data_IF_783443142442
#
_entry.id   IF_783443142442
#
_cell.length_a   1.000
_cell.length_b   1.000
_cell.length_c   1.000
_cell.angle_alpha   90.00
_cell.angle_beta   90.00
_cell.angle_gamma   90.00
#
_symmetry.space_group_name_H-M   'P 1'
#
loop_
_entity.id
_entity.type
_entity.pdbx_description
1 polymer ?
#
# COMPACT_ATOMS: atom_id res chain seq x y z
N UNK A 1 19.74 22.77 -3.05
CA UNK A 1 19.83 21.25 -2.98
C UNK A 1 18.80 20.44 -3.97
N UNK A 2 19.54 19.61 -4.19
CA UNK A 2 18.40 18.53 -5.37
C UNK A 2 17.61 17.43 -4.56
N UNK A 3 16.72 17.89 -3.72
CA UNK A 3 15.71 17.06 -3.33
C UNK A 3 15.19 15.75 -3.91
N UNK A 4 15.92 14.81 -4.11
CA UNK A 4 15.27 13.81 -5.09
C UNK A 4 13.64 13.56 -4.45
N UNK A 5 13.57 12.85 -5.45
CA UNK A 5 11.73 12.53 -5.58
C UNK A 5 11.26 13.61 -6.49
N UNK A 6 9.48 13.06 -7.11
CA UNK A 6 8.60 13.66 -7.82
C UNK A 6 8.67 15.04 -7.06
N UNK A 7 8.39 16.45 -7.95
CA UNK A 7 7.97 17.69 -7.46
C UNK A 7 6.70 17.73 -7.67
N UNK A 8 5.79 17.13 -6.81
CA UNK A 8 3.77 17.08 -6.89
C UNK A 8 3.92 18.24 -6.29
N UNK A 9 2.55 18.60 -7.04
CA UNK A 9 1.79 19.81 -6.79
C UNK A 9 1.19 19.69 -4.81
N UNK A 10 0.58 20.33 -4.62
CA UNK A 10 -0.47 20.04 -3.02
C UNK A 10 -1.60 19.47 -3.65
N UNK A 11 -2.13 19.86 -4.93
CA UNK A 11 -3.60 18.69 -5.15
C UNK A 11 -3.17 17.34 -5.80
N UNK A 12 -1.80 17.46 -6.49
CA UNK A 12 -1.50 15.87 -6.74
C UNK A 12 -1.60 15.21 -5.27
N UNK A 13 -0.36 15.68 -4.18
CA UNK A 13 -0.45 14.89 -3.57
C UNK A 13 -1.43 14.89 -2.26
N UNK A 14 -2.67 15.87 -1.88
CA UNK A 14 -3.73 15.35 -1.52
C UNK A 14 -4.34 14.44 -2.37
N UNK A 15 -4.38 14.22 -3.42
CA UNK A 15 -5.12 13.36 -4.12
C UNK A 15 -4.44 12.27 -3.96
N UNK A 16 -2.98 11.88 -3.50
CA UNK A 16 -2.23 10.34 -3.45
C UNK A 16 -2.73 10.22 -1.49
N UNK A 17 -3.08 11.01 -1.03
CA UNK A 17 -3.03 10.97 0.82
C UNK A 17 -4.84 10.10 1.10
N UNK A 18 -4.55 8.99 0.79
CA UNK A 18 -5.69 8.21 1.02
C UNK A 18 -5.85 8.27 2.59
N UNK A 19 -4.92 8.16 3.40
CA UNK A 19 -5.24 8.20 5.06
C UNK A 19 -4.41 9.97 5.46
N UNK A 20 -4.76 11.33 5.48
CA UNK A 20 -4.24 12.40 5.87
C UNK A 20 -4.66 12.28 7.56
N UNK A 21 -3.54 11.80 7.94
CA UNK A 21 -3.37 11.64 9.55
C UNK A 21 -2.04 11.19 9.60
N UNK A 22 -1.43 11.26 11.14
CA UNK A 22 -0.29 11.06 11.24
C UNK A 22 -0.03 9.70 11.56
N UNK A 23 1.35 8.79 12.01
CA UNK A 23 1.21 7.53 12.24
C UNK A 23 1.32 7.54 14.09
N UNK A 24 1.16 8.63 14.14
CA UNK A 24 0.77 8.95 15.89
C UNK A 24 -0.70 8.95 16.24
N UNK A 25 -1.41 8.55 15.43
CA UNK A 25 -3.08 8.89 15.64
C UNK A 25 -3.54 7.19 15.49
N UNK A 26 -2.43 6.35 15.20
CA UNK A 26 -2.89 4.44 14.80
C UNK A 26 -3.10 4.19 16.08
N UNK A 27 -3.91 4.34 17.20
CA UNK A 27 -4.16 4.17 18.33
C UNK A 27 -4.65 2.91 18.90
N UNK A 28 -4.10 2.19 19.00
CA UNK A 28 -4.42 0.53 19.77
C UNK A 28 -5.39 0.55 20.35
N UNK A 29 -6.17 1.67 20.27
CA UNK A 29 -7.46 1.00 21.37
C UNK A 29 -8.83 0.67 21.01
N UNK A 30 -8.56 -0.18 19.80
CA UNK A 30 -9.32 -1.54 19.40
C UNK A 30 -9.24 -2.40 19.98
N UNK A 31 -9.26 -2.68 21.32
CA UNK A 31 -9.57 -4.40 21.60
C UNK A 31 -10.50 -4.82 21.85
N UNK A 32 -11.20 -4.80 20.38
CA UNK A 32 -12.33 -5.54 19.64
C UNK A 32 -11.64 -6.82 19.85
N UNK A 33 -12.43 -7.53 21.25
CA UNK A 33 -12.11 -9.16 21.54
C UNK A 33 -12.39 -10.16 20.41
N UNK A 34 -13.39 -9.81 19.25
CA UNK A 34 -13.91 -10.70 18.43
C UNK A 34 -13.52 -10.23 16.81
N UNK A 35 -11.63 -10.43 16.92
CA UNK A 35 -11.12 -10.20 15.67
C UNK A 35 -10.14 -11.69 15.89
N UNK A 36 -10.72 -12.74 15.14
CA UNK A 36 -9.93 -13.95 14.71
C UNK A 36 -8.61 -13.54 14.39
N UNK A 37 -7.30 -13.54 14.77
CA UNK A 37 -5.88 -13.82 14.78
C UNK A 37 -5.68 -13.83 13.09
N UNK A 38 -6.07 -14.70 12.49
CA UNK A 38 -5.76 -15.42 11.02
C UNK A 38 -6.09 -14.68 10.10
N UNK A 39 -6.90 -13.51 10.16
CA UNK A 39 -7.57 -12.74 9.52
C UNK A 39 -7.19 -11.45 9.22
N UNK A 40 -6.01 -10.66 9.85
CA UNK A 40 -5.60 -9.46 9.89
C UNK A 40 -4.87 -8.62 8.78
N UNK A 41 -4.94 -9.29 7.77
CA UNK A 41 -4.02 -8.81 6.53
C UNK A 41 -5.01 -8.50 5.24
N UNK A 42 -6.34 -8.91 5.50
CA UNK A 42 -7.24 -8.89 4.23
C UNK A 42 -8.32 -8.51 4.60
N UNK A 43 -9.17 -8.38 6.04
CA UNK A 43 -9.95 -7.44 5.81
C UNK A 43 -10.39 -6.02 5.40
N UNK A 44 -10.73 -5.74 4.12
CA UNK A 44 -11.52 -4.22 3.91
C UNK A 44 -12.60 -4.04 4.93
N UNK A 45 -12.45 -4.11 6.25
CA UNK A 45 -13.75 -3.26 7.23
C UNK A 45 -13.33 -2.24 7.96
N UNK A 46 -14.61 -1.35 7.99
CA UNK A 46 -14.32 0.03 8.25
C UNK A 46 -13.06 0.06 9.65
N UNK A 47 -13.29 -1.08 10.65
CA UNK A 47 -12.29 -0.52 11.78
C UNK A 47 -10.55 -1.06 11.67
N UNK A 48 -10.08 -1.23 10.55
CA UNK A 48 -9.04 -1.76 9.72
C UNK A 48 -8.11 -0.67 9.34
N UNK A 49 -8.90 0.72 9.54
CA UNK A 49 -8.78 1.67 8.60
C UNK A 49 -7.78 2.91 9.68
N UNK A 50 -7.89 2.97 11.23
CA UNK A 50 -7.16 3.51 12.26
C UNK A 50 -6.08 2.92 12.07
N UNK A 51 -5.17 1.73 11.69
CA UNK A 51 -4.26 0.75 11.70
C UNK A 51 -2.87 1.97 10.26
N UNK A 52 -3.65 2.25 9.40
CA UNK A 52 -2.91 2.91 8.38
C UNK A 52 -2.82 4.85 8.53
N UNK A 53 -2.14 5.22 8.34
CA UNK A 53 -1.35 6.71 8.25
C UNK A 53 -1.06 7.04 6.61
N UNK A 54 -1.01 8.19 6.61
CA UNK A 54 -0.27 8.67 5.27
C UNK A 54 0.52 9.38 5.65
N UNK A 55 1.20 9.88 6.66
CA UNK A 55 2.21 10.74 6.99
C UNK A 55 3.37 10.43 8.15
N UNK A 56 4.09 10.44 8.60
CA UNK A 56 4.98 10.59 10.29
C UNK A 56 5.16 11.35 10.22
N UNK A 57 5.25 11.16 11.72
CA UNK A 57 5.08 12.60 12.39
C UNK A 57 6.24 13.74 12.26
N UNK A 58 7.72 12.95 11.46
CA UNK A 58 8.11 14.14 11.01
C UNK A 58 7.72 15.40 9.71
N UNK A 59 6.73 14.39 8.99
CA UNK A 59 5.87 15.36 8.02
C UNK A 59 5.35 16.45 8.84
N UNK A 60 4.73 16.33 10.09
CA UNK A 60 3.36 16.96 10.22
C UNK A 60 2.67 18.47 9.75
N UNK A 61 4.17 19.15 9.91
CA UNK A 61 4.20 20.76 9.46
C UNK A 61 3.92 20.76 7.66
N UNK A 62 4.22 19.51 6.86
CA UNK A 62 3.98 19.31 5.61
C UNK A 62 2.41 18.89 5.54
N UNK A 63 2.08 17.93 6.31
CA UNK A 63 0.42 17.77 6.29
C UNK A 63 -0.11 18.70 6.74
N UNK A 64 0.19 19.57 7.55
CA UNK A 64 -0.76 20.63 8.31
C UNK A 64 -0.66 21.99 7.09
N UNK A 65 0.41 22.24 6.04
CA UNK A 65 0.56 23.54 4.96
C UNK A 65 -0.51 22.51 3.93
N UNK A 66 -0.39 21.11 3.90
CA UNK A 66 -1.26 20.71 2.49
C UNK A 66 -2.43 21.20 2.84
N UNK A 67 -3.06 20.64 3.62
CA UNK A 67 -4.65 20.71 4.28
C UNK A 67 -4.84 22.24 4.34
N UNK A 68 -3.90 23.29 4.78
CA UNK A 68 -4.45 24.67 4.82
C UNK A 68 -4.54 24.85 3.22
N UNK A 69 -4.23 24.74 2.61
CA UNK A 69 -3.51 24.91 1.21
C UNK A 69 -4.77 24.30 0.18
N UNK A 70 -5.53 23.69 0.48
CA UNK A 70 -6.46 22.46 -0.20
C UNK A 70 -7.37 23.12 0.50
N UNK A 71 -7.84 23.51 1.90
CA UNK A 71 -9.08 23.42 2.69
C UNK A 71 -9.25 22.37 3.24
N UNK A 72 -8.87 21.23 3.42
CA UNK A 72 -9.25 20.03 3.93
C UNK A 72 -9.97 20.33 5.30
N UNK A 73 -11.33 20.20 5.10
CA UNK A 73 -11.31 19.90 6.77
C UNK A 73 -10.81 19.15 7.85
N UNK A 74 -10.80 19.64 9.54
CA UNK A 74 -10.28 19.08 10.24
C UNK A 74 -11.45 18.03 10.49
N UNK A 75 -11.21 16.43 10.68
CA UNK A 75 -12.02 15.30 11.12
C UNK A 75 -11.46 14.71 12.62
N UNK A 76 -12.56 15.07 13.38
CA UNK A 76 -12.43 14.40 14.97
C UNK A 76 -12.09 12.97 14.69
N UNK A 77 -13.00 12.46 13.59
CA UNK A 77 -12.77 11.39 14.12
C UNK A 77 -11.38 10.08 14.11
N UNK A 78 -10.58 10.74 13.36
CA UNK A 78 -9.31 10.18 12.56
C UNK A 78 -8.00 11.22 13.57
N UNK A 79 -8.07 11.99 14.42
CA UNK A 79 -7.27 12.95 14.36
C UNK A 79 -6.51 13.67 13.87
N UNK A 80 -7.08 13.95 12.55
CA UNK A 80 -6.28 14.26 11.37
C UNK A 80 -7.23 15.24 10.03
N UNK A 81 -7.18 14.95 9.03
CA UNK A 81 -7.76 16.02 8.41
C UNK A 81 -8.30 14.78 6.93
N UNK A 82 -9.88 15.45 6.47
CA UNK A 82 -10.59 14.79 5.50
C UNK A 82 -10.02 14.54 4.14
N UNK A 83 -10.77 12.80 3.71
CA UNK A 83 -9.91 12.98 1.94
C UNK A 83 -10.16 14.25 1.37
N UNK A 84 -9.30 14.53 0.66
CA UNK A 84 -9.09 15.00 -0.71
C UNK A 84 -10.10 14.45 -1.67
N UNK A 85 -11.65 15.02 -2.45
CA UNK A 85 -12.18 14.02 -3.45
C UNK A 85 -11.32 13.50 -3.87
N UNK A 86 -10.74 13.83 -5.05
CA UNK A 86 -9.78 13.09 -5.83
C UNK A 86 -9.61 11.66 -5.29
N UNK A 87 -8.77 11.54 -3.63
CA UNK A 87 -8.14 10.37 -3.44
C UNK A 87 -9.69 8.96 -2.99
N UNK A 88 -10.66 9.49 -3.29
CA UNK A 88 -11.65 8.69 -3.44
C UNK A 88 -11.67 7.87 -4.88
N UNK A 89 -11.35 8.91 -5.97
CA UNK A 89 -11.08 8.67 -7.46
C UNK A 89 -9.94 7.62 -7.70
N UNK A 90 -9.01 7.76 -6.65
CA UNK A 90 -7.79 7.06 -6.57
C UNK A 90 -8.02 5.27 -5.97
N UNK A 91 -8.42 6.01 -5.59
CA UNK A 91 -8.81 4.50 -4.71
C UNK A 91 -9.71 3.25 -5.65
N UNK A 92 -10.77 4.31 -5.92
CA UNK A 92 -11.23 3.90 -6.75
C UNK A 92 -10.90 2.46 -8.00
N UNK A 93 -9.98 4.08 -8.48
CA UNK A 93 -9.22 3.32 -9.98
C UNK A 93 -8.66 2.00 -9.75
N UNK A 94 -7.68 2.05 -8.25
CA UNK A 94 -6.88 0.92 -7.72
C UNK A 94 -7.59 -0.58 -7.56
N UNK A 95 -9.08 -0.30 -7.17
CA UNK A 95 -9.87 -1.02 -6.71
C UNK A 95 -10.06 -1.86 -8.04
N UNK A 96 -10.52 -1.16 -9.06
CA UNK A 96 -10.96 -1.84 -10.11
C UNK A 96 -9.45 -2.11 -11.19
N UNK A 97 -8.71 -1.86 -10.91
CA UNK A 97 -7.68 -2.30 -11.70
C UNK A 97 -7.21 -3.69 -11.17
N UNK A 98 -7.03 -3.80 -9.51
CA UNK A 98 -6.92 -5.15 -8.98
C UNK A 98 -8.08 -6.18 -9.43
N UNK A 99 -9.15 -5.53 -8.81
CA UNK A 99 -10.47 -6.53 -9.01
C UNK A 99 -10.42 -7.30 -10.51
N UNK A 100 -9.62 -6.39 -11.64
CA UNK A 100 -10.06 -7.30 -13.09
C UNK A 100 -8.85 -7.75 -13.36
N UNK A 101 -7.54 -6.94 -13.41
CA UNK A 101 -6.40 -7.61 -13.84
C UNK A 101 -6.08 -9.04 -12.65
N UNK A 102 -5.97 -9.03 -11.14
CA UNK A 102 -5.67 -10.00 -10.56
C UNK A 102 -6.49 -11.43 -10.85
N UNK A 103 -7.46 -11.18 -11.35
CA UNK A 103 -8.50 -12.27 -12.18
C UNK A 103 -8.07 -12.64 -13.27
N UNK A 104 -7.70 -11.73 -14.36
CA UNK A 104 -6.62 -12.17 -15.94
C UNK A 104 -5.71 -12.78 -15.53
N UNK A 105 -4.59 -12.22 -14.42
CA UNK A 105 -3.14 -12.98 -14.14
C UNK A 105 -3.24 -14.48 -13.30
N UNK A 106 -4.71 -14.34 -12.83
CA UNK A 106 -4.89 -15.50 -11.98
C UNK A 106 -5.18 -17.07 -13.30
N UNK A 107 -5.54 -16.12 -14.42
CA UNK A 107 -6.14 -17.36 -15.64
C UNK A 107 -4.27 -17.62 -15.73
N UNK A 108 -3.78 -16.62 -16.39
CA UNK A 108 -1.92 -16.47 -16.82
C UNK A 108 -1.58 -17.95 -16.46
N UNK A 109 -1.79 -17.63 -14.49
CA UNK A 109 -0.48 -18.04 -13.28
C UNK A 109 -1.13 -19.79 -13.47
N UNK A 110 -2.36 -20.33 -14.43
CA UNK A 110 -3.10 -21.26 -14.12
C UNK A 110 -3.54 -21.69 -12.64
N UNK A 111 -4.35 -20.54 -11.82
CA UNK A 111 -4.54 -20.29 -10.59
C UNK A 111 -6.23 -20.14 -10.56
N UNK A 112 -6.89 -20.05 -11.80
CA UNK A 112 -7.98 -19.63 -12.24
C UNK A 112 -8.00 -20.04 -13.84
N UNK A 113 -9.57 -20.65 -13.71
CA UNK A 113 -10.06 -21.01 -15.42
C UNK A 113 -10.80 -20.28 -15.80
N UNK A 114 -11.00 -19.77 -17.54
CA UNK A 114 -12.13 -18.76 -18.02
C UNK A 114 -13.07 -18.88 -17.28
N UNK A 115 -14.18 -19.81 -17.22
CA UNK A 115 -15.11 -19.86 -16.88
C UNK A 115 -15.73 -19.00 -16.08
N UNK A 116 -14.41 -19.47 -14.42
CA UNK A 116 -14.95 -19.06 -13.43
C UNK A 116 -14.86 -16.80 -13.68
N UNK A 117 -13.47 -16.60 -14.14
CA UNK A 117 -13.76 -14.78 -14.52
C UNK A 117 -14.67 -14.48 -15.08
N UNK A 118 -14.77 -15.20 -16.63
CA UNK A 118 -15.86 -14.87 -17.21
C UNK A 118 -16.91 -14.53 -16.40
N UNK A 119 -17.05 -15.68 -15.63
CA UNK A 119 -18.70 -15.41 -14.82
C UNK A 119 -18.79 -14.22 -14.04
N UNK A 120 -17.70 -13.92 -13.03
CA UNK A 120 -17.47 -12.67 -12.67
C UNK A 120 -17.94 -11.49 -13.93
N UNK A 121 -17.34 -11.44 -14.96
CA UNK A 121 -17.13 -10.19 -15.94
C UNK A 121 -18.49 -10.04 -16.69
N UNK A 122 -19.23 -10.71 -16.72
CA UNK A 122 -20.64 -11.40 -17.06
C UNK A 122 -21.51 -10.09 -16.26
N UNK A 123 -21.67 -10.52 -14.97
CA UNK A 123 -22.19 -10.15 -13.38
C UNK A 123 -22.19 -8.94 -13.41
N UNK A 124 -20.33 -8.22 -13.56
CA UNK A 124 -19.95 -7.06 -13.80
C UNK A 124 -21.04 -5.82 -14.70
N UNK A 125 -20.90 -6.73 -15.73
CA UNK A 125 -21.40 -6.13 -17.22
C UNK A 125 -22.48 -5.89 -16.78
N UNK A 126 -23.35 -6.99 -16.19
CA UNK A 126 -25.07 -6.97 -16.16
C UNK A 126 -25.42 -7.96 -16.96
N UNK A 127 -24.80 -8.08 -18.22
CA UNK A 127 -25.46 -9.29 -19.02
C UNK A 127 -24.86 -10.57 -19.09
N UNK A 128 -25.96 -11.67 -19.80
CA UNK A 128 -25.85 -12.81 -19.52
C UNK A 128 -25.31 -13.32 -20.85
N UNK A 129 -24.88 -14.45 -20.58
CA UNK A 129 -23.43 -15.05 -21.73
C UNK A 129 -23.99 -15.00 -23.18
N UNK A 130 -25.18 -15.63 -22.97
CA UNK A 130 -26.41 -15.37 -24.43
C UNK A 130 -26.50 -14.50 -24.85
N UNK A 131 -26.51 -13.27 -24.68
CA UNK A 131 -26.85 -11.71 -25.00
C UNK A 131 -25.85 -11.23 -25.25
N UNK A 132 -24.32 -11.80 -25.40
CA UNK A 132 -23.58 -11.05 -25.41
C UNK A 132 -22.86 -11.67 -27.35
N UNK A 133 -22.81 -10.68 -27.99
CA UNK A 133 -22.15 -11.90 -29.25
C UNK A 133 -20.84 -11.35 -29.32
N UNK A 134 -20.18 -12.30 -28.82
CA UNK A 134 -18.72 -12.24 -28.83
C UNK A 134 -18.62 -13.01 -30.18
N UNK A 135 -17.27 -12.99 -31.12
CA UNK A 135 -16.79 -13.22 -32.46
C UNK A 135 -16.51 -14.42 -31.92
N UNK A 136 -17.04 -15.70 -32.73
CA UNK A 136 -16.74 -16.83 -32.16
C UNK A 136 -15.39 -17.31 -32.90
N UNK A 137 -14.92 -16.96 -33.76
CA UNK A 137 -13.75 -16.90 -34.70
C UNK A 137 -11.94 -16.23 -33.35
N UNK A 138 -12.71 -15.65 -32.59
CA UNK A 138 -11.32 -15.09 -31.27
C UNK A 138 -10.78 -15.83 -30.43
N UNK A 139 -9.62 -15.84 -29.85
CA UNK A 139 -9.03 -16.44 -29.11
C UNK A 139 -9.84 -16.79 -27.63
N UNK A 140 -9.42 -17.48 -26.91
CA UNK A 140 -10.04 -16.96 -25.76
C UNK A 140 -9.84 -15.91 -24.44
N UNK A 141 -8.19 -15.35 -24.95
CA UNK A 141 -7.78 -14.23 -24.65
C UNK A 141 -8.08 -12.84 -24.75
N UNK A 142 -8.76 -12.90 -25.81
CA UNK A 142 -9.48 -11.87 -26.62
C UNK A 142 -10.91 -11.73 -26.27
N UNK A 143 -11.44 -13.02 -25.62
CA UNK A 143 -12.68 -13.08 -25.66
C UNK A 143 -12.58 -12.42 -24.09
N UNK A 144 -11.31 -12.69 -23.75
CA UNK A 144 -11.63 -11.84 -21.86
C UNK A 144 -11.29 -10.86 -21.55
N UNK A 145 -10.05 -10.24 -22.72
CA UNK A 145 -10.34 -9.01 -22.69
C UNK A 145 -10.82 -7.70 -23.14
N UNK A 146 -12.02 -8.38 -24.01
CA UNK A 146 -13.07 -7.95 -24.19
C UNK A 146 -14.33 -7.69 -23.30
N UNK A 147 -14.43 -8.82 -22.64
CA UNK A 147 -15.27 -9.00 -21.53
C UNK A 147 -14.70 -7.86 -20.35
N UNK A 148 -13.01 -7.81 -19.85
CA UNK A 148 -12.63 -7.06 -19.29
C UNK A 148 -12.97 -5.37 -19.49
N UNK A 149 -12.77 -5.47 -20.69
CA UNK A 149 -13.18 -3.90 -21.10
C UNK A 149 -14.36 -3.12 -21.08
N UNK A 150 -15.34 -3.81 -21.12
CA UNK A 150 -16.59 -3.88 -20.62
C UNK A 150 -17.12 -3.90 -19.30
N UNK A 151 -16.55 -4.44 -18.39
CA UNK A 151 -16.64 -4.47 -17.20
C UNK A 151 -15.88 -3.21 -16.33
N UNK A 152 -14.95 -2.95 -17.13
CA UNK A 152 -14.15 -1.74 -16.64
C UNK A 152 -14.73 -0.40 -17.29
N UNK A 153 -15.51 0.05 -18.34
CA UNK A 153 -15.82 0.84 -18.19
C UNK A 153 -17.48 0.72 -17.82
N UNK A 154 -17.88 -0.07 -17.31
CA UNK A 154 -19.03 -0.25 -16.30
C UNK A 154 -18.77 0.36 -14.47
N UNK A 155 -17.88 0.13 -14.43
CA UNK A 155 -17.01 0.26 -12.79
C UNK A 155 -16.48 1.82 -12.92
N UNK A 156 -16.24 2.25 -13.66
CA UNK A 156 -15.62 3.75 -14.42
C UNK A 156 -17.29 4.39 -14.47
N UNK A 157 -18.08 4.08 -15.06
CA UNK A 157 -19.18 4.57 -15.15
C UNK A 157 -19.98 5.03 -13.63
N UNK A 158 -20.22 3.99 -12.95
CA UNK A 158 -21.22 3.40 -11.50
C UNK A 158 -19.65 4.79 -10.77
N UNK A 159 -18.49 4.35 -10.39
CA UNK A 159 -18.16 5.45 -9.72
C UNK A 159 -18.12 6.88 -10.57
N UNK A 160 -17.77 7.05 -11.20
CA UNK A 160 -18.54 8.66 -11.67
C UNK A 160 -19.62 9.07 -11.39
N UNK A 161 -20.58 7.88 -11.49
CA UNK A 161 -21.98 9.25 -10.95
C UNK A 161 -22.18 8.76 -9.43
N UNK A 162 -21.52 8.15 -9.11
CA UNK A 162 -21.39 7.98 -7.36
C UNK A 162 -20.09 8.51 -7.05
N UNK A 163 -19.70 9.19 -7.72
CA UNK A 163 -18.57 10.72 -7.16
C UNK A 163 -18.88 12.30 -7.44
N UNK A 164 -19.49 11.62 -8.67
CA UNK A 164 -20.64 13.22 -9.16
C UNK A 164 -21.60 13.18 -7.88
N UNK A 165 -22.52 12.47 -7.56
CA UNK A 165 -23.78 12.26 -6.28
C UNK A 165 -23.64 12.68 -5.06
N UNK A 166 -21.94 12.95 -5.04
CA UNK A 166 -21.94 12.62 -3.13
C UNK A 166 -20.83 13.65 -3.24
N UNK A 167 -20.57 14.77 -4.32
CA UNK A 167 -19.16 15.87 -4.59
C UNK A 167 -19.95 16.56 -3.54
N UNK A 168 -20.96 17.25 -2.51
CA UNK A 168 -21.01 17.99 -1.37
C UNK A 168 -20.46 17.62 -0.30
N UNK A 169 -21.35 16.08 0.15
CA UNK A 169 -20.47 15.16 1.16
C UNK A 169 -19.51 15.05 1.34
N UNK A 170 -18.43 14.86 0.06
CA UNK A 170 -16.69 14.87 -0.16
C UNK A 170 -16.14 16.16 0.08
N UNK A 171 -16.56 17.12 -0.55
CA UNK A 171 -16.51 18.49 0.14
C UNK A 171 -15.88 18.78 1.58
N UNK A 172 -17.47 18.50 1.88
CA UNK A 172 -17.37 18.62 3.26
C UNK A 172 -16.88 17.83 4.40
N UNK A 173 -15.89 16.67 3.95
CA UNK A 173 -14.88 15.63 4.66
C UNK A 173 -15.90 14.73 5.41
N UNK A 174 -17.03 14.56 4.99
CA UNK A 174 -17.95 13.42 5.54
C UNK A 174 -18.29 12.49 5.20
N UNK A 175 -18.03 12.08 3.48
CA UNK A 175 -18.47 10.78 2.98
C UNK A 175 -17.94 9.47 3.73
N UNK A 176 -18.30 9.01 4.28
CA UNK A 176 -17.78 7.30 4.61
C UNK A 176 -17.76 6.35 3.30
N UNK A 177 -16.35 5.72 3.85
CA UNK A 177 -15.96 4.82 3.30
C UNK A 177 -15.55 4.75 1.59
N UNK A 178 -15.91 4.14 0.87
CA UNK A 178 -15.28 4.18 -0.86
C UNK A 178 -16.66 4.18 -1.25
N UNK A 179 -16.02 4.83 -2.98
CA UNK A 179 -17.31 5.17 -3.70
C UNK A 179 -17.82 3.99 -3.88
N UNK A 180 -17.18 2.69 -4.05
CA UNK A 180 -18.06 1.49 -4.27
C UNK A 180 -19.12 1.31 -3.23
N UNK A 181 -18.93 1.62 -2.27
CA UNK A 181 -19.90 1.70 -1.04
C UNK A 181 -21.52 2.71 -1.44
N UNK A 182 -21.62 3.45 -2.33
CA UNK A 182 -22.48 4.29 -2.89
C UNK A 182 -23.01 4.38 -4.37
N UNK A 183 -22.04 2.97 -4.79
CA UNK A 183 -22.73 2.55 -6.44
C UNK A 183 -23.73 1.59 -6.16
N UNK A 184 -24.41 1.35 -7.53
CA UNK A 184 -25.83 0.23 -7.14
C UNK A 184 -25.31 -1.28 -6.47
N UNK A 185 -25.89 -1.94 -6.41
CA UNK A 185 -26.17 -3.10 -5.48
C UNK A 185 -25.41 -4.25 -5.94
N UNK A 186 -25.45 -3.84 -7.83
CA UNK A 186 -25.26 -5.06 -8.76
C UNK A 186 -23.74 -4.94 -9.05
N UNK A 187 -23.14 -3.73 -9.02
CA UNK A 187 -21.86 -3.39 -8.60
C UNK A 187 -20.57 -3.39 -7.74
N UNK A 188 -21.82 -3.31 -6.35
CA UNK A 188 -20.93 -3.96 -4.78
C UNK A 188 -20.60 -5.60 -4.88
N UNK A 189 -21.98 -5.56 -5.25
CA UNK A 189 -21.89 -7.35 -5.40
C UNK A 189 -20.92 -7.66 -6.54
N UNK A 190 -20.47 -7.44 -7.28
CA UNK A 190 -19.88 -8.11 -8.45
C UNK A 190 -18.28 -7.54 -7.93
N UNK A 191 -18.21 -6.39 -7.44
CA UNK A 191 -16.53 -6.54 -7.22
C UNK A 191 -16.33 -7.29 -5.70
N UNK A 192 -17.46 -7.30 -4.83
CA UNK A 192 -16.81 -7.86 -3.79
C UNK A 192 -16.40 -9.46 -4.07
N UNK A 193 -17.15 -10.11 -5.16
CA UNK A 193 -17.05 -11.61 -5.51
C UNK A 193 -15.27 -12.04 -6.66
N UNK A 194 -15.52 -10.56 -6.93
CA UNK A 194 -14.22 -10.19 -7.89
C UNK A 194 -13.26 -10.78 -6.92
N UNK A 195 -13.06 -9.60 -5.87
CA UNK A 195 -12.28 -9.51 -4.76
C UNK A 195 -12.46 -10.56 -3.88
N UNK A 196 -13.11 -11.53 -3.62
CA UNK A 196 -13.24 -12.85 -3.08
C UNK A 196 -12.96 -13.93 -4.19
N UNK A 197 -12.80 -14.15 -4.97
CA UNK A 197 -12.34 -15.06 -5.62
C UNK A 197 -10.96 -14.58 -5.80
N UNK A 198 -10.11 -13.90 -6.00
CA UNK A 198 -8.86 -13.57 -6.36
C UNK A 198 -8.04 -14.05 -4.72
N UNK A 199 -8.76 -13.07 -3.84
CA UNK A 199 -8.65 -13.82 -2.17
C UNK A 199 -8.35 -15.28 -1.60
N UNK A 200 -9.49 -15.98 -2.32
CA UNK A 200 -9.41 -17.64 -2.06
C UNK A 200 -8.64 -18.09 -3.04
N UNK A 201 -8.51 -17.95 -4.21
CA UNK A 201 -7.91 -18.54 -5.17
C UNK A 201 -6.23 -18.30 -5.64
N UNK A 202 -5.91 -16.62 -5.64
CA UNK A 202 -4.56 -16.15 -6.10
C UNK A 202 -3.83 -15.92 -4.73
N UNK A 203 -4.39 -15.20 -3.88
CA UNK A 203 -3.46 -14.51 -2.63
C UNK A 203 -3.53 -15.83 -1.61
N UNK A 204 -4.22 -16.60 -1.72
CA UNK A 204 -3.72 -17.92 -1.01
C UNK A 204 -3.22 -19.67 -1.34
N UNK A 205 -3.08 -19.01 -2.29
CA UNK A 205 -2.37 -20.10 -3.33
C UNK A 205 -0.69 -20.27 -2.54
N UNK A 206 -0.51 -21.31 -2.29
CA UNK A 206 0.47 -21.97 -1.58
C UNK A 206 1.63 -21.08 -2.45
N UNK A 207 1.98 -21.02 -3.69
CA UNK A 207 3.15 -19.78 -4.06
C UNK A 207 3.74 -18.64 -3.60
N UNK A 208 2.32 -17.94 -3.88
CA UNK A 208 1.89 -16.53 -3.52
C UNK A 208 2.34 -16.61 -2.03
N UNK A 209 1.62 -17.47 -1.12
CA UNK A 209 2.13 -17.82 0.37
C UNK A 209 3.06 -17.69 0.91
N UNK A 210 4.39 -18.55 -0.13
CA UNK A 210 5.67 -19.31 0.43
C UNK A 210 6.64 -17.90 -0.46
N UNK A 211 6.32 -16.72 -1.03
CA UNK A 211 6.41 -15.36 -1.48
C UNK A 211 6.79 -14.68 -0.33
N UNK A 212 5.38 -14.38 0.15
CA UNK A 212 5.41 -13.99 1.13
C UNK A 212 6.07 -13.72 2.61
N UNK A 213 6.14 -15.23 2.65
CA UNK A 213 6.86 -15.22 4.15
C UNK A 213 8.11 -15.38 3.94
N UNK A 214 8.64 -15.42 2.56
CA UNK A 214 10.02 -15.30 2.21
C UNK A 214 10.56 -13.50 2.28
N UNK A 215 9.62 -13.05 1.22
CA UNK A 215 9.16 -11.73 1.75
C UNK A 215 9.33 -10.96 3.02
N UNK A 216 8.50 -11.92 4.08
CA UNK A 216 8.63 -10.96 5.01
C UNK A 216 9.47 -11.31 6.28
N UNK A 217 10.11 -12.74 6.03
CA UNK A 217 11.67 -13.56 6.58
C UNK A 217 12.81 -12.27 6.43
N UNK A 218 12.59 -11.86 4.99
CA UNK A 218 14.13 -10.92 4.08
C UNK A 218 13.99 -9.41 4.76
N UNK A 219 12.69 -8.98 4.77
CA UNK A 219 12.44 -7.56 5.76
C UNK A 219 12.81 -7.73 7.26
N UNK A 220 12.30 -8.75 8.05
CA UNK A 220 12.69 -9.12 9.32
C UNK A 220 14.17 -8.89 9.52
N UNK A 221 14.86 -9.76 9.01
CA UNK A 221 16.07 -10.15 9.16
C UNK A 221 16.55 -8.39 8.84
N UNK A 222 16.94 -7.49 7.60
CA UNK A 222 17.51 -6.53 7.76
C UNK A 222 16.61 -5.63 9.08
N UNK A 223 15.33 -5.52 9.18
CA UNK A 223 15.42 -4.69 10.50
C UNK A 223 16.10 -5.08 12.10
N UNK A 224 15.94 -6.13 11.97
CA UNK A 224 16.72 -7.14 12.89
C UNK A 224 18.10 -6.62 13.38
N UNK A 225 18.83 -6.58 12.00
CA UNK A 225 20.21 -6.24 12.24
C UNK A 225 20.37 -4.84 11.89
N UNK A 226 19.93 -3.96 11.21
CA UNK A 226 20.05 -2.31 11.06
C UNK A 226 19.34 -1.45 12.15
N UNK A 227 17.81 -2.15 12.44
CA UNK A 227 17.26 -1.19 13.21
C UNK A 227 18.08 -0.95 14.47
N UNK A 228 18.84 -1.74 15.49
CA UNK A 228 19.61 -1.49 16.63
C UNK A 228 20.11 -0.41 16.54
N UNK A 229 20.63 -0.26 15.54
CA UNK A 229 21.66 1.36 15.01
C UNK A 229 21.11 2.45 15.11
N UNK A 230 19.80 2.38 15.56
CA UNK A 230 19.07 3.96 15.27
C UNK A 230 18.91 4.18 17.03
N UNK A 231 19.67 3.63 17.76
CA UNK A 231 19.99 3.84 19.09
C UNK A 231 21.61 4.16 19.50
N UNK A 232 22.32 4.01 18.60
CA UNK A 232 23.82 4.25 19.09
C UNK A 232 23.73 5.68 19.29
N UNK A 233 24.10 6.44 20.15
CA UNK A 233 24.40 7.83 20.24
C UNK A 233 25.19 8.33 19.99
N UNK A 234 25.26 9.30 19.17
CA UNK A 234 27.00 10.04 18.63
C UNK A 234 27.41 10.17 19.68
N UNK A 235 28.70 10.07 20.00
CA UNK A 235 29.68 10.83 20.83
C UNK A 235 30.09 12.13 20.80
N UNK A 236 29.16 12.72 20.72
CA UNK A 236 29.71 14.34 20.84
C UNK A 236 28.67 15.25 21.82
N UNK A 237 27.92 14.60 22.35
CA UNK A 237 27.20 14.98 23.69
C UNK A 237 27.81 14.58 25.35
N UNK A 238 28.39 13.42 25.04
CA UNK A 238 29.44 13.10 26.90
C UNK A 238 30.25 12.16 25.87
N UNK A 239 31.47 12.54 26.11
CA UNK A 239 33.09 12.03 25.73
C UNK A 239 33.03 10.51 25.97
N UNK A 240 31.98 10.07 25.77
CA UNK A 240 32.33 8.40 25.49
C UNK A 240 32.51 8.24 24.36
N UNK A 241 33.48 7.13 24.26
CA UNK A 241 34.86 6.52 23.37
C UNK A 241 33.55 5.44 22.61
N UNK A 242 34.07 5.68 21.05
CA UNK A 242 33.40 4.34 20.04
C UNK A 242 33.75 3.25 20.49
N UNK A 243 34.07 3.21 21.51
CA UNK A 243 34.67 1.92 21.92
C UNK A 243 33.29 0.71 22.42
N UNK A 244 32.17 1.45 22.52
CA UNK A 244 31.31 0.94 23.44
C UNK A 244 30.42 -0.34 22.32
N UNK A 245 30.61 0.38 20.44
CA UNK A 245 29.86 -0.36 19.22
C UNK A 245 30.41 -1.70 19.09
N UNK A 246 29.80 -2.57 18.92
CA UNK A 246 30.54 -4.25 18.39
C UNK A 246 30.95 -3.91 16.74
N UNK A 247 32.12 -4.86 16.95
CA UNK A 247 32.70 -4.90 15.55
C UNK A 247 31.04 -5.03 14.49
N UNK A 248 30.26 -5.47 14.67
CA UNK A 248 29.31 -6.32 13.87
C UNK A 248 28.44 -4.86 13.77
N UNK A 249 28.00 -3.91 14.09
CA UNK A 249 27.77 -2.47 14.28
C UNK A 249 28.50 -1.40 13.66
N UNK A 250 29.82 -1.56 14.16
CA UNK A 250 30.82 -0.74 13.24
C UNK A 250 30.51 -0.83 11.63
N UNK A 251 30.35 -2.35 11.19
CA UNK A 251 30.29 -2.24 9.79
C UNK A 251 28.82 -2.44 9.12
N UNK A 252 28.09 -3.12 10.16
CA UNK A 252 26.79 -2.24 9.07
C UNK A 252 26.42 -0.87 9.01
N UNK A 253 27.22 0.29 10.30
CA UNK A 253 26.83 1.53 10.07
C UNK A 253 27.73 1.80 8.78
N UNK A 254 28.74 1.38 8.80
CA UNK A 254 29.59 1.63 7.08
C UNK A 254 28.56 1.38 5.85
N UNK A 255 27.79 0.41 5.40
CA UNK A 255 26.84 0.26 4.99
C UNK A 255 25.90 1.00 4.73
N UNK A 256 25.07 1.49 5.63
CA UNK A 256 24.45 1.99 6.10
C UNK A 256 24.67 4.32 6.24
N UNK A 257 25.69 4.57 5.92
CA UNK A 257 26.14 5.68 6.35
C UNK A 257 26.28 6.40 4.47
N UNK A 258 26.32 5.27 3.56
CA UNK A 258 26.04 6.49 2.01
C UNK A 258 25.12 6.78 2.09
N UNK A 259 24.11 5.91 2.61
CA UNK A 259 22.25 6.54 2.41
C UNK A 259 21.84 7.66 3.33
N UNK A 260 22.81 8.24 4.65
CA UNK A 260 22.34 8.91 5.27
C UNK A 260 22.73 10.28 4.25
N UNK A 261 22.01 11.22 5.20
CA UNK A 261 21.83 12.85 4.22
C UNK A 261 23.71 12.70 3.72
N UNK A 262 23.73 13.41 2.87
CA UNK A 262 24.80 13.71 2.07
C UNK A 262 25.96 14.58 2.97
N UNK A 263 24.84 15.63 3.47
CA UNK A 263 25.63 16.84 4.36
C UNK A 263 26.77 16.28 5.36
N UNK A 264 25.83 15.04 6.35
CA UNK A 264 26.24 14.79 7.54
C UNK A 264 27.30 13.10 7.97
N UNK A 265 26.62 12.33 6.74
CA UNK A 265 27.11 11.11 6.67
C UNK A 265 27.20 10.37 8.00
N UNK A 266 26.22 10.70 8.77
CA UNK A 266 26.25 10.78 10.37
C UNK A 266 24.63 10.63 10.99
N UNK A 267 24.81 9.45 11.81
CA UNK A 267 23.53 9.33 12.46
C UNK A 267 22.50 10.77 12.54
N UNK A 268 21.41 10.45 12.99
CA UNK A 268 20.56 11.72 13.77
C UNK A 268 20.76 12.14 14.75
N UNK A 269 20.56 13.11 15.84
CA UNK A 269 20.42 13.37 17.06
C UNK A 269 19.75 12.59 17.89
N UNK A 270 18.53 12.29 17.14
CA UNK A 270 17.57 11.51 17.80
C UNK A 270 17.26 10.18 17.50
N UNK A 271 16.52 9.29 18.02
CA UNK A 271 16.35 8.27 17.34
C UNK A 271 15.72 8.12 16.47
N UNK A 272 14.23 8.75 16.78
CA UNK A 272 13.64 8.87 15.51
C UNK A 272 13.76 9.00 14.32
N UNK A 273 14.83 10.26 13.74
CA UNK A 273 15.26 10.37 12.61
C UNK A 273 15.73 9.19 11.87
N UNK A 274 16.58 8.84 12.82
CA UNK A 274 17.87 7.38 13.09
C UNK A 274 17.00 5.83 12.02
N UNK A 275 15.78 5.98 13.16
CA UNK A 275 14.81 5.05 12.83
C UNK A 275 14.29 5.08 11.25
N UNK A 276 14.36 6.30 11.19
CA UNK A 276 13.38 6.82 9.46
C UNK A 276 14.98 6.22 8.32
N UNK A 277 15.75 6.79 8.76
CA UNK A 277 17.01 6.74 8.31
C UNK A 277 17.24 4.96 7.98
N UNK A 278 17.09 4.39 8.67
CA UNK A 278 17.29 3.13 8.96
C UNK A 278 15.73 2.38 7.66
N UNK A 279 14.99 2.75 7.86
CA UNK A 279 13.64 2.65 6.87
C UNK A 279 13.75 2.90 5.02
N UNK A 280 14.18 4.45 5.32
CA UNK A 280 14.65 4.38 3.64
C UNK A 280 15.99 4.15 3.54
N UNK A 281 16.67 3.71 4.00
CA UNK A 281 18.07 2.44 3.82
C UNK A 281 17.01 1.62 3.21
N UNK A 282 16.72 0.05 4.03
CA UNK A 282 15.67 -0.97 3.66
C UNK A 282 14.95 -0.61 2.55
N UNK A 283 14.08 0.32 2.59
CA UNK A 283 12.43 0.53 1.40
C UNK A 283 13.76 0.88 0.31
N UNK A 284 14.53 1.77 0.13
CA UNK A 284 15.08 2.05 -1.19
C UNK A 284 15.80 0.92 -1.91
N UNK A 285 15.67 -0.02 -1.36
CA UNK A 285 16.67 -1.60 -2.22
C UNK A 285 15.03 -1.57 -3.17
N UNK A 286 15.42 -2.54 -4.11
CA UNK A 286 14.82 -3.60 -4.79
C UNK A 286 15.24 -4.86 -4.21
N UNK A 287 13.74 -5.44 -4.71
CA UNK A 287 13.63 -6.87 -3.73
C UNK A 287 15.07 -8.08 -3.96
N UNK A 288 15.51 -7.44 -5.24
CA UNK A 288 16.85 -8.53 -5.55
C UNK A 288 18.21 -8.22 -4.42
N UNK A 289 18.50 -6.60 -4.02
CA UNK A 289 18.95 -5.82 -2.89
C UNK A 289 18.73 -6.52 -1.67
N UNK A 290 18.08 -6.13 -1.27
CA UNK A 290 17.05 -6.71 0.18
C UNK A 290 17.41 -8.33 0.37
N UNK A 291 16.99 -8.85 -0.93
CA UNK A 291 17.17 -10.77 -0.62
C UNK A 291 18.66 -10.91 -0.51
N UNK A 292 19.69 -10.44 -1.49
CA UNK A 292 21.04 -10.70 -1.25
C UNK A 292 21.36 -10.59 -0.40
N UNK A 293 21.27 -9.14 0.10
CA UNK A 293 21.73 -8.42 1.65
C UNK A 293 21.65 -9.27 2.44
N UNK A 294 20.36 -9.49 2.79
CA UNK A 294 19.84 -10.41 3.87
C UNK A 294 20.52 -11.82 3.80
N UNK A 295 20.93 -12.18 2.87
CA UNK A 295 21.44 -13.96 2.37
C UNK A 295 22.73 -13.32 3.04
N UNK A 296 23.51 -12.12 2.85
CA UNK A 296 25.21 -12.39 2.93
C UNK A 296 24.93 -11.89 4.48
N UNK A 297 24.26 -11.39 4.90
CA UNK A 297 24.31 -11.19 6.50
C UNK A 297 23.89 -12.33 7.57
N UNK A 298 23.60 -13.53 6.80
CA UNK A 298 23.51 -14.85 7.44
C UNK A 298 24.90 -15.60 7.08
N UNK A 299 25.71 -14.70 6.47
CA UNK A 299 27.13 -15.91 6.39
C UNK A 299 26.74 -16.92 4.62
N UNK A 300 25.96 -16.79 3.96
CA UNK A 300 25.77 -16.99 2.62
C UNK A 300 26.55 -16.38 1.80
N UNK A 301 27.24 -17.08 0.81
CA UNK A 301 27.98 -16.27 0.00
C UNK A 301 27.13 -16.61 -1.08
N UNK A 302 26.30 -15.53 -2.19
CA UNK A 302 26.24 -15.59 -3.66
C UNK A 302 27.11 -15.74 -4.11
N UNK A 303 26.87 -17.03 -5.09
CA UNK A 303 28.26 -17.36 -6.12
C UNK A 303 28.16 -15.35 -6.57
N UNK A 304 29.17 -14.20 -6.40
CA UNK A 304 29.15 -13.17 -7.31
C UNK A 304 29.61 -14.14 -8.66
N UNK A 305 28.59 -13.85 -9.40
CA UNK A 305 28.37 -13.58 -11.15
C UNK A 305 28.31 -12.61 -11.77
#
# INVERSE_FOLDING_TARGET
PDLGGMRLTCATLGAFMKYPWLATHSNPVYQDSSIDQNNRIYQGNHTTNMQKFGCFYSEAAQLEQLAETLGLPYSKQHDGFARHPLAYLLEAADDICYALIDLEDGINLNMLSYAEVAAIFYELIGERPDTLILPTQVSVRQRLASLRARAMMRLVNAVTDAFVANSDTMLAGMLPGSLFAHCEPSVQSGINQAKQLAREKIFNHPSKVRMELMANQCLQRLLDAFMPLAWIKQANETNAPISQISFEQQRLLKLLQPHLDEHRRTLADNTYDNMLNVLDFITGMNDHEAYRLAQELQGHWGTIV
#
